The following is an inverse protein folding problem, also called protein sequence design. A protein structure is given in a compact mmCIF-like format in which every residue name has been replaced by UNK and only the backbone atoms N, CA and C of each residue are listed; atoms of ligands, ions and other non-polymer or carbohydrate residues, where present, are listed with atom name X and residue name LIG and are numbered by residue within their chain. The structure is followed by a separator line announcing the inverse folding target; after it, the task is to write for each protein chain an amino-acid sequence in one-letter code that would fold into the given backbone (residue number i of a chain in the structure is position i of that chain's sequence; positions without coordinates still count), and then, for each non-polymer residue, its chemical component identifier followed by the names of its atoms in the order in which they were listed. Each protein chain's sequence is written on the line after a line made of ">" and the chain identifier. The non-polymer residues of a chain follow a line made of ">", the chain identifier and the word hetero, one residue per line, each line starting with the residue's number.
data_IF_875027014119
#
_entry.id   IF_875027014119
#
_cell.length_a   1.000
_cell.length_b   1.000
_cell.length_c   1.000
_cell.angle_alpha   90.00
_cell.angle_beta   90.00
_cell.angle_gamma   90.00
#
_symmetry.space_group_name_H-M   'P 1'
#
loop_
_entity.id
_entity.type
_entity.pdbx_description
1 polymer ?
#
# COMPACT_ATOMS: atom_id res chain seq x y z
N UNK A 1 43.86 -23.41 -17.16
CA UNK A 1 43.48 -24.44 -16.35
C UNK A 1 41.76 -25.57 -16.18
N UNK A 2 41.87 -26.33 -16.53
CA UNK A 2 40.15 -27.19 -16.99
C UNK A 2 39.29 -26.84 -17.06
N UNK A 3 38.96 -27.27 -18.24
CA UNK A 3 38.15 -27.67 -18.64
C UNK A 3 36.78 -28.33 -17.84
N UNK A 4 36.35 -29.22 -17.97
CA UNK A 4 35.07 -30.01 -18.55
C UNK A 4 33.65 -30.19 -18.21
N UNK A 5 32.39 -30.23 -19.23
CA UNK A 5 31.16 -31.01 -18.95
C UNK A 5 31.59 -32.06 -19.17
N UNK A 6 29.90 -32.86 -18.59
CA UNK A 6 29.44 -33.67 -18.99
C UNK A 6 27.90 -33.85 -18.65
N UNK A 7 27.26 -34.50 -19.12
CA UNK A 7 26.32 -35.24 -18.73
C UNK A 7 25.67 -36.84 -18.67
N UNK A 8 25.17 -37.29 -18.20
CA UNK A 8 24.24 -39.00 -18.28
C UNK A 8 23.66 -39.61 -16.91
N UNK A 9 21.96 -39.16 -16.73
CA UNK A 9 21.49 -40.57 -17.30
C UNK A 9 21.93 -41.85 -15.96
N UNK A 10 20.49 -42.23 -15.28
CA UNK A 10 19.53 -42.49 -15.34
C UNK A 10 18.61 -43.86 -14.42
N UNK A 11 17.36 -43.49 -13.99
CA UNK A 11 15.81 -44.11 -14.08
C UNK A 11 15.75 -45.10 -12.94
N UNK A 12 14.29 -44.82 -12.56
CA UNK A 12 13.29 -46.10 -12.03
C UNK A 12 13.82 -46.59 -10.52
N UNK A 13 12.80 -46.50 -9.94
CA UNK A 13 11.07 -46.87 -9.41
C UNK A 13 10.75 -46.97 -8.51
N UNK A 14 9.76 -46.74 -8.41
CA UNK A 14 7.81 -47.11 -7.80
C UNK A 14 8.27 -47.72 -6.47
N UNK A 15 7.35 -46.95 -4.81
CA UNK A 15 6.63 -48.06 -4.73
C UNK A 15 5.08 -46.83 -4.04
N UNK A 16 4.24 -47.05 -3.81
CA UNK A 16 3.21 -46.25 -3.02
C UNK A 16 3.23 -46.27 -1.29
N UNK A 17 2.33 -45.43 -0.85
CA UNK A 17 1.53 -45.66 -0.01
C UNK A 17 0.47 -44.52 0.38
N UNK A 18 -0.17 -45.59 0.74
CA UNK A 18 -2.05 -44.57 0.72
C UNK A 18 -2.53 -44.37 2.46
N UNK A 19 -2.64 -43.68 2.83
CA UNK A 19 -4.44 -42.83 3.34
C UNK A 19 -4.43 -42.03 4.26
N UNK A 20 -5.38 -41.13 4.01
CA UNK A 20 -6.20 -40.72 5.31
C UNK A 20 -5.90 -39.21 6.37
N UNK A 21 -6.88 -38.31 6.02
CA UNK A 21 -7.78 -37.68 6.94
C UNK A 21 -7.54 -36.87 7.63
N UNK A 22 -7.74 -35.53 7.39
CA UNK A 22 -7.00 -34.51 8.69
C UNK A 22 -7.78 -32.87 8.30
N UNK A 23 -8.62 -32.56 7.54
CA UNK A 23 -8.79 -31.27 7.75
C UNK A 23 -8.64 -30.57 8.74
N UNK A 24 -7.64 -29.79 9.08
CA UNK A 24 -7.74 -28.85 10.19
C UNK A 24 -7.48 -27.35 9.45
N UNK A 25 -8.07 -26.38 9.38
CA UNK A 25 -8.39 -25.20 9.62
C UNK A 25 -7.53 -24.67 10.91
N UNK A 26 -7.05 -23.74 10.56
CA UNK A 26 -6.17 -22.67 11.58
C UNK A 26 -7.31 -21.77 11.97
N UNK A 27 -7.89 -21.88 12.97
CA UNK A 27 -8.67 -21.12 13.59
C UNK A 27 -7.88 -19.56 13.64
N UNK A 28 -8.92 -18.91 12.62
CA UNK A 28 -8.36 -17.45 12.98
C UNK A 28 -7.95 -16.43 14.18
N UNK A 29 -7.05 -16.38 14.98
CA UNK A 29 -6.25 -15.70 15.95
C UNK A 29 -6.91 -13.87 15.88
N UNK A 30 -7.48 -14.09 16.42
CA UNK A 30 -7.97 -12.31 16.84
C UNK A 30 -6.91 -11.87 17.58
N UNK A 31 -6.29 -11.02 17.12
CA UNK A 31 -5.54 -10.25 17.44
C UNK A 31 -4.22 -9.48 16.76
N UNK A 32 -4.83 -8.12 15.90
CA UNK A 32 -3.70 -7.36 15.63
C UNK A 32 -3.50 -6.57 16.60
N UNK A 33 -2.64 -6.38 17.12
CA UNK A 33 -1.74 -5.70 18.09
C UNK A 33 -1.05 -4.94 16.92
N UNK A 34 -0.89 -4.26 15.88
CA UNK A 34 -0.10 -3.84 14.94
C UNK A 34 1.32 -3.68 15.03
N UNK A 35 2.18 -4.31 15.13
CA UNK A 35 3.52 -4.35 15.49
C UNK A 35 3.78 -2.91 15.06
N UNK A 36 4.58 -2.11 15.59
CA UNK A 36 4.85 -0.56 15.71
C UNK A 36 6.36 -0.70 14.74
N UNK A 37 6.10 -0.42 13.54
CA UNK A 37 7.60 -0.44 12.88
C UNK A 37 8.28 0.94 13.51
N UNK A 38 9.72 1.00 12.80
CA UNK A 38 10.41 2.07 12.89
C UNK A 38 9.66 3.23 12.73
N UNK A 39 9.91 4.41 13.52
CA UNK A 39 9.68 5.54 12.62
C UNK A 39 8.11 5.89 13.13
N UNK A 40 7.42 5.04 13.68
CA UNK A 40 5.64 4.66 14.18
C UNK A 40 4.84 4.65 12.96
N UNK A 41 5.39 4.39 11.97
CA UNK A 41 4.78 3.70 10.76
C UNK A 41 4.55 2.10 11.09
N UNK A 42 3.55 1.72 10.56
CA UNK A 42 3.38 0.47 10.51
C UNK A 42 3.95 -0.42 10.03
N UNK A 43 4.20 -1.46 10.05
CA UNK A 43 4.89 -2.67 9.35
C UNK A 43 3.70 -3.12 8.11
N UNK A 44 4.04 -3.27 6.99
CA UNK A 44 2.94 -3.21 5.57
C UNK A 44 2.56 -4.21 5.90
N UNK A 45 1.26 -4.31 5.64
CA UNK A 45 0.00 -5.44 5.14
C UNK A 45 -0.90 -5.30 4.68
N UNK A 46 -1.30 -6.76 4.46
CA UNK A 46 -2.64 -6.77 3.74
C UNK A 46 -3.69 -6.37 4.54
N UNK A 47 -5.03 -5.34 3.84
CA UNK A 47 -5.86 -5.40 4.49
C UNK A 47 -6.98 -5.83 3.83
N UNK A 48 -8.14 -6.33 4.46
CA UNK A 48 -9.61 -7.25 4.26
C UNK A 48 -10.14 -5.86 3.28
N UNK A 49 -11.03 -6.14 2.72
CA UNK A 49 -12.35 -5.17 1.84
C UNK A 49 -12.72 -4.87 2.81
N UNK A 50 -13.39 -5.72 3.77
CA UNK A 50 -14.14 -5.27 4.59
C UNK A 50 -13.63 -4.51 5.86
N UNK A 51 -12.92 -4.20 6.34
CA UNK A 51 -11.79 -3.34 7.33
C UNK A 51 -12.31 -2.20 6.05
N UNK A 52 -11.71 -1.78 4.78
CA UNK A 52 -11.33 -0.87 4.05
C UNK A 52 -12.76 0.04 4.08
N UNK A 53 -13.85 -0.95 3.83
CA UNK A 53 -15.01 -0.33 3.74
C UNK A 53 -15.49 0.52 4.77
N UNK A 54 -15.05 -0.44 6.05
CA UNK A 54 -16.33 -0.12 7.39
C UNK A 54 -14.91 1.57 7.40
N UNK A 55 -13.65 1.05 7.53
CA UNK A 55 -12.82 2.58 7.72
C UNK A 55 -13.10 3.88 6.53
N UNK A 56 -13.95 3.54 4.98
CA UNK A 56 -14.40 4.68 4.06
C UNK A 56 -16.13 5.03 4.21
N UNK A 57 -16.92 4.03 4.89
CA UNK A 57 -18.26 4.51 4.77
C UNK A 57 -18.40 4.05 3.97
N UNK A 58 -18.10 2.77 3.44
CA UNK A 58 -18.25 1.92 2.20
C UNK A 58 -17.48 2.74 0.85
N UNK A 59 -16.57 3.55 0.89
CA UNK A 59 -16.22 4.42 -0.19
C UNK A 59 -17.40 5.64 -0.28
N UNK A 60 -17.81 6.01 0.78
CA UNK A 60 -18.53 7.15 0.37
C UNK A 60 -18.20 8.46 -0.13
N UNK A 61 -18.31 9.04 -1.19
CA UNK A 61 -17.91 10.62 -1.82
C UNK A 61 -17.73 11.79 -0.84
N UNK A 62 -18.34 11.41 0.31
CA UNK A 62 -18.18 12.11 1.47
C UNK A 62 -16.58 12.29 2.02
N UNK A 63 -16.12 10.86 1.63
CA UNK A 63 -14.75 10.65 2.06
C UNK A 63 -13.49 10.89 1.39
N UNK A 64 -13.88 11.19 -0.43
CA UNK A 64 -13.16 11.75 -1.20
C UNK A 64 -12.22 12.82 -0.90
N UNK A 65 -10.82 12.65 -1.01
CA UNK A 65 -9.82 14.00 -0.73
C UNK A 65 -9.04 14.14 -2.24
N UNK A 66 -9.24 13.15 -2.91
CA UNK A 66 -8.74 13.93 -4.02
C UNK A 66 -9.12 15.04 -5.21
N UNK A 67 -8.84 15.93 -5.56
CA UNK A 67 -9.21 16.94 -6.26
C UNK A 67 -10.13 16.64 -7.45
N UNK A 68 -10.64 15.49 -8.34
CA UNK A 68 -10.38 15.19 -9.19
C UNK A 68 -11.90 14.48 -9.64
N UNK A 69 -12.80 14.45 -8.11
CA UNK A 69 -13.81 14.24 -8.00
C UNK A 69 -13.94 12.52 -8.33
N UNK A 70 -15.66 12.58 -8.49
CA UNK A 70 -15.42 10.84 -8.84
C UNK A 70 -15.62 10.72 -10.04
N UNK A 71 -14.83 10.79 -10.74
CA UNK A 71 -14.85 10.57 -12.21
C UNK A 71 -13.90 10.49 -12.49
N UNK A 72 -12.39 10.51 -11.62
CA UNK A 72 -11.12 10.72 -11.83
C UNK A 72 -10.74 9.21 -12.20
N UNK A 73 -9.85 8.86 -12.84
CA UNK A 73 -8.91 7.65 -12.39
C UNK A 73 -8.31 7.54 -11.27
N UNK A 74 -7.51 8.53 -10.66
CA UNK A 74 -7.47 8.17 -8.95
C UNK A 74 -8.04 8.85 -8.11
N UNK A 75 -9.14 7.96 -7.41
CA UNK A 75 -9.82 8.50 -6.39
C UNK A 75 -9.16 8.01 -5.04
N UNK A 76 -8.55 8.91 -4.07
CA UNK A 76 -8.71 8.93 -2.96
C UNK A 76 -9.72 9.19 -1.89
N UNK A 77 -9.75 8.23 -0.77
CA UNK A 77 -10.43 8.10 0.29
C UNK A 77 -8.94 8.62 1.44
N UNK A 78 -10.37 9.28 2.24
CA UNK A 78 -9.85 9.32 3.54
C UNK A 78 -10.12 8.24 4.55
N UNK A 79 -10.19 7.37 5.24
CA UNK A 79 -10.69 6.71 6.05
C UNK A 79 -9.93 6.79 7.77
N UNK A 80 -10.74 5.70 8.77
CA UNK A 80 -10.37 5.64 10.46
C UNK A 80 -10.34 3.93 9.97
N UNK A 81 -9.35 3.68 10.62
CA UNK A 81 -9.32 2.58 10.63
C UNK A 81 -9.85 2.48 12.31
N UNK A 82 -10.54 0.83 13.00
CA UNK A 82 -10.67 0.78 14.11
C UNK A 82 -9.76 1.07 15.32
N UNK A 83 -8.36 1.08 15.09
CA UNK A 83 -7.61 1.46 16.15
C UNK A 83 -7.30 3.36 16.06
N UNK A 84 -8.50 3.53 15.40
CA UNK A 84 -8.49 5.14 15.16
C UNK A 84 -7.59 5.56 14.08
N UNK A 85 -6.62 5.10 13.98
CA UNK A 85 -5.52 5.60 12.45
C UNK A 85 -6.06 6.09 11.71
N UNK A 86 -5.96 7.28 11.01
CA UNK A 86 -6.02 7.58 9.63
C UNK A 86 -5.31 7.37 8.86
N UNK A 87 -6.28 6.61 7.69
CA UNK A 87 -5.25 6.65 6.52
C UNK A 87 -5.94 7.14 5.27
N UNK A 88 -5.45 6.83 4.15
CA UNK A 88 -6.04 7.78 2.76
C UNK A 88 -5.73 6.34 1.24
N UNK A 89 -6.86 5.96 1.32
CA UNK A 89 -7.32 4.96 0.80
C UNK A 89 -7.08 5.15 -0.75
N UNK A 90 -6.43 4.90 -1.74
CA UNK A 90 -6.26 4.48 -3.21
C UNK A 90 -7.11 3.83 -3.68
N UNK A 91 -8.30 3.86 -4.60
CA UNK A 91 -9.06 2.86 -5.08
C UNK A 91 -8.55 2.98 -6.49
N UNK A 92 -8.42 2.24 -7.42
CA UNK A 92 -7.78 1.61 -8.60
C UNK A 92 -9.01 0.87 -9.31
N UNK A 93 -9.36 1.30 -10.83
CA UNK A 93 -10.40 0.67 -11.83
C UNK A 93 -9.51 -0.60 -11.89
N UNK A 94 -10.73 -1.70 -12.24
CA UNK A 94 -10.29 -2.96 -12.13
C UNK A 94 -9.54 -3.40 -13.23
N UNK A 95 -9.63 -2.19 -14.47
CA UNK A 95 -8.76 -2.41 -15.68
C UNK A 95 -7.30 -1.92 -15.40
N UNK A 96 -6.79 -1.14 -14.32
CA UNK A 96 -5.72 -1.05 -14.10
C UNK A 96 -4.83 -1.71 -13.66
N UNK A 97 -5.07 -2.60 -12.46
CA UNK A 97 -4.26 -4.18 -12.09
C UNK A 97 -5.47 -5.16 -12.03
N UNK A 98 -5.43 -6.10 -13.62
CA UNK A 98 -5.77 -7.06 -13.75
C UNK A 98 -5.65 -8.35 -12.80
N UNK A 99 -3.99 -8.63 -12.31
CA UNK A 99 -3.69 -9.94 -11.79
C UNK A 99 -3.49 -9.17 -10.52
N UNK A 100 -3.95 -9.78 -9.47
CA UNK A 100 -4.13 -9.13 -7.84
C UNK A 100 -2.63 -9.68 -7.33
N UNK A 101 -2.14 -10.44 -8.18
CA UNK A 101 -0.39 -11.21 -7.53
C UNK A 101 0.43 -10.21 -7.59
N UNK A 102 0.74 -9.50 -9.36
CA UNK A 102 1.55 -8.53 -9.92
C UNK A 102 1.18 -7.28 -8.80
N UNK A 103 -0.15 -6.72 -8.40
CA UNK A 103 -0.04 -5.72 -7.49
C UNK A 103 0.01 -5.73 -6.28
N UNK A 104 -0.16 -7.24 -5.58
CA UNK A 104 0.41 -7.32 -4.17
C UNK A 104 2.01 -7.09 -4.25
N UNK A 105 2.64 -7.65 -4.97
CA UNK A 105 4.28 -7.94 -5.51
C UNK A 105 4.86 -6.43 -5.33
N UNK A 106 3.80 -5.75 -6.26
CA UNK A 106 4.43 -4.31 -6.55
C UNK A 106 3.98 -3.28 -5.36
N UNK A 107 2.95 -3.20 -4.89
CA UNK A 107 2.50 -3.05 -3.39
C UNK A 107 3.56 -3.00 -2.22
N UNK A 108 4.23 -4.48 -2.06
CA UNK A 108 4.55 -5.08 -0.97
C UNK A 108 6.19 -4.28 -1.97
N UNK A 109 6.45 -3.88 -3.10
CA UNK A 109 8.22 -3.47 -3.50
C UNK A 109 8.26 -2.11 -2.97
N UNK A 110 6.93 -1.61 -3.09
CA UNK A 110 6.66 -0.09 -2.51
C UNK A 110 6.82 0.16 -0.85
N UNK A 111 6.10 -0.60 -0.36
CA UNK A 111 6.13 -1.16 0.64
C UNK A 111 7.20 -1.33 1.79
N UNK A 112 8.35 -1.57 0.78
CA UNK A 112 9.24 -1.49 1.76
C UNK A 112 9.74 -0.32 1.90
N UNK A 113 9.82 0.86 1.24
CA UNK A 113 10.36 2.64 1.60
C UNK A 113 9.31 2.85 2.17
N UNK A 114 10.49 3.44 3.41
CA UNK A 114 10.12 3.87 4.57
C UNK A 114 11.25 5.75 5.16
N UNK A 115 10.05 6.36 4.81
CA UNK A 115 10.95 7.80 5.03
C UNK A 115 10.04 8.80 5.84
N UNK A 116 10.29 9.40 6.31
CA UNK A 116 10.06 10.84 7.04
C UNK A 116 9.13 11.91 6.32
N UNK A 117 9.86 11.70 5.03
CA UNK A 117 9.30 12.61 3.55
C UNK A 117 8.43 12.51 2.87
N UNK A 118 8.17 11.30 3.08
CA UNK A 118 6.82 10.21 2.32
C UNK A 118 5.47 9.78 3.06
N UNK A 119 4.55 10.07 2.43
CA UNK A 119 3.40 9.41 3.14
C UNK A 119 3.49 8.12 2.98
N UNK A 120 3.88 7.32 3.93
CA UNK A 120 4.49 5.67 3.85
C UNK A 120 3.25 5.18 3.39
N UNK A 121 3.47 4.20 2.89
CA UNK A 121 2.78 3.21 2.13
C UNK A 121 2.68 2.22 2.87
N UNK A 122 1.27 1.73 4.07
CA UNK A 122 1.46 0.81 5.50
C UNK A 122 0.83 -0.26 4.83
N UNK A 123 -0.04 -0.73 3.88
CA UNK A 123 -0.74 -1.94 2.99
C UNK A 123 -1.44 -1.51 1.76
N UNK A 124 -1.75 -2.66 1.55
CA UNK A 124 -2.94 -3.00 0.16
C UNK A 124 -4.29 -3.52 0.99
N UNK A 125 -5.36 -3.84 -0.88
CA UNK A 125 -6.08 -4.63 -0.60
C UNK A 125 -5.68 -5.49 -2.02
N UNK A 126 -6.45 -6.56 -1.99
CA UNK A 126 -6.87 -7.61 -3.75
C UNK A 126 -7.47 -8.33 -3.35
N UNK A 127 -8.49 -8.15 -2.07
CA UNK A 127 -9.73 -8.93 -2.33
C UNK A 127 -10.50 -8.98 -3.59
N UNK A 128 -10.61 -10.06 -4.10
CA UNK A 128 -11.89 -10.30 -5.28
C UNK A 128 -11.01 -9.43 -6.47
N UNK A 129 -12.00 -8.49 -7.24
CA UNK A 129 -11.67 -6.89 -8.29
C UNK A 129 -11.49 -5.73 -7.74
N UNK A 130 -11.55 -5.76 -6.24
CA UNK A 130 -11.00 -4.56 -5.61
C UNK A 130 -9.15 -4.34 -5.54
N UNK A 131 -8.94 -3.59 -5.70
CA UNK A 131 -7.02 -3.10 -6.14
C UNK A 131 -6.79 -1.35 -5.29
N UNK A 132 -6.39 -2.00 -3.99
CA UNK A 132 -6.70 -0.88 -3.31
C UNK A 132 -4.96 -0.62 -2.36
N UNK A 133 -4.53 0.68 -2.56
CA UNK A 133 -3.50 0.93 -1.71
C UNK A 133 -3.41 1.84 -0.30
N UNK A 134 -3.47 1.41 0.52
CA UNK A 134 -3.24 2.17 2.20
C UNK A 134 -2.34 2.95 2.42
N UNK A 135 -2.00 4.14 2.56
CA UNK A 135 -1.36 5.22 2.79
C UNK A 135 -1.63 5.55 4.44
N UNK A 136 -0.32 6.21 4.46
CA UNK A 136 -0.58 7.71 6.16
C UNK A 136 -1.32 8.36 5.37
N UNK A 137 -2.15 8.94 6.36
CA UNK A 137 -3.53 10.02 5.80
C UNK A 137 -2.66 11.47 6.60
N UNK A 138 -2.53 12.45 5.27
CA UNK A 138 -2.27 13.45 5.34
C UNK A 138 -3.10 14.85 5.49
N UNK A 139 -2.98 14.92 6.79
CA UNK A 139 -4.08 16.35 7.00
C UNK A 139 -4.33 17.71 6.55
N UNK A 140 -3.00 18.03 6.22
CA UNK A 140 -3.16 19.40 5.93
C UNK A 140 -3.24 19.74 4.48
N UNK A 141 -4.04 18.81 3.74
CA UNK A 141 -4.20 19.32 2.18
C UNK A 141 -2.98 18.94 1.20
N UNK A 142 -3.35 19.31 0.29
CA UNK A 142 -2.04 19.57 -0.88
C UNK A 142 -1.81 20.55 -1.29
N UNK A 143 -0.15 20.64 -1.44
CA UNK A 143 0.51 21.75 -1.71
C UNK A 143 0.06 22.53 -2.64
N UNK A 144 -1.28 22.01 -4.01
CA UNK A 144 -1.49 22.64 -4.93
C UNK A 144 -2.81 23.79 -4.28
N UNK A 145 -3.46 23.05 -3.04
CA UNK A 145 -4.16 23.95 -2.14
C UNK A 145 -3.97 24.82 -1.46
N UNK A 146 -2.36 24.59 -1.26
CA UNK A 146 -2.00 26.06 -0.23
C UNK A 146 -1.14 26.89 -1.37
N UNK A 147 -0.71 26.50 -2.96
CA UNK A 147 0.05 27.47 -3.40
C UNK A 147 -0.94 27.93 -4.38
N UNK A 148 -1.98 27.53 -4.95
CA UNK A 148 -3.20 28.46 -5.86
C UNK A 148 -4.58 28.75 -5.24
N UNK A 149 -4.89 28.01 -4.55
CA UNK A 149 -6.40 28.35 -3.96
C UNK A 149 -6.62 28.68 -2.68
N UNK A 150 -5.65 29.26 -2.13
CA UNK A 150 -5.59 29.96 -0.66
C UNK A 150 -5.83 30.85 -0.55
N UNK A 151 -7.63 31.54 -0.42
CA UNK A 151 -8.42 32.98 -0.60
C UNK A 151 -7.24 34.01 0.04
N UNK A 152 -6.43 33.86 1.61
CA UNK A 152 -6.52 34.90 2.71
C UNK A 152 -4.60 34.94 2.15
N UNK A 153 -4.10 33.98 2.35
CA UNK A 153 -2.40 34.05 2.05
C UNK A 153 -1.88 32.85 1.33
N UNK A 154 -0.52 33.67 0.53
CA UNK A 154 0.11 33.10 -0.24
C UNK A 154 1.17 32.26 0.38
N UNK A 155 1.49 31.21 0.36
CA UNK A 155 2.80 30.13 1.01
C UNK A 155 4.14 31.17 0.93
N UNK A 156 4.80 31.47 2.45
CA UNK A 156 5.52 31.56 2.50
C UNK A 156 6.99 31.50 1.98
N UNK A 157 8.00 32.10 1.65
CA UNK A 157 8.86 32.06 0.44
C UNK A 157 9.46 31.03 1.04
N UNK A 158 10.11 30.51 2.55
CA UNK A 158 10.79 29.96 3.52
C UNK A 158 10.11 28.50 3.39
N UNK A 159 8.94 28.95 3.34
CA UNK A 159 8.24 27.53 2.92
C UNK A 159 7.88 26.70 1.95
N UNK A 160 7.80 27.30 0.24
CA UNK A 160 8.31 26.93 -0.62
C UNK A 160 9.81 26.44 -0.83
N UNK A 161 10.46 26.58 -0.16
CA UNK A 161 11.85 26.40 -0.39
C UNK A 161 12.24 25.02 0.55
N UNK A 162 11.31 24.69 1.62
CA UNK A 162 11.41 23.79 2.74
C UNK A 162 10.83 22.91 2.26
N UNK A 163 9.63 22.81 1.05
CA UNK A 163 8.42 21.98 0.44
C UNK A 163 9.71 21.65 -0.56
N UNK A 164 10.20 22.59 -1.29
CA UNK A 164 11.38 22.09 -2.70
C UNK A 164 12.43 21.17 -2.14
N UNK A 165 13.20 21.28 -0.50
CA UNK A 165 13.60 20.71 -0.36
C UNK A 165 13.86 19.49 -0.19
N UNK A 166 12.51 18.85 0.99
CA UNK A 166 11.77 17.96 1.67
C UNK A 166 11.48 17.22 0.27
N UNK A 167 10.86 17.09 -0.45
CA UNK A 167 10.11 16.73 -1.69
C UNK A 167 12.08 15.83 -2.48
N UNK A 168 12.98 17.17 -2.37
CA UNK A 168 14.47 16.09 -2.91
C UNK A 168 14.61 15.43 -2.34
N UNK A 169 14.81 15.30 -0.80
CA UNK A 169 15.16 14.56 -0.24
C UNK A 169 14.53 13.19 -0.37
N UNK A 170 13.11 12.96 -0.33
CA UNK A 170 12.31 12.24 -0.54
C UNK A 170 12.31 11.23 -1.88
N UNK A 171 12.95 12.39 -3.07
CA UNK A 171 12.74 11.96 -4.31
C UNK A 171 14.22 10.97 -4.32
N UNK A 172 15.22 11.63 -3.59
CA UNK A 172 17.08 11.05 -3.66
C UNK A 172 16.55 9.48 -3.04
N UNK A 173 15.69 9.32 -1.63
CA UNK A 173 15.49 8.36 -1.02
C UNK A 173 14.59 6.83 -1.51
N UNK A 174 13.90 7.71 -2.68
CA UNK A 174 13.16 6.56 -3.78
C UNK A 174 13.77 6.21 -4.61
N UNK A 175 15.09 7.20 -5.06
CA UNK A 175 16.25 6.51 -6.23
C UNK A 175 16.98 5.71 -5.52
N UNK A 176 17.40 5.69 -4.42
CA UNK A 176 18.77 5.00 -3.96
C UNK A 176 18.35 3.44 -2.93
N UNK A 177 16.83 3.01 -2.93
CA UNK A 177 16.21 2.22 -2.34
C UNK A 177 15.57 0.97 -3.72
#
# INVERSE_FOLDING_TARGET
>A
MGCCQSSIQQELSSEKDQRHGGVSHPRASNGTGAAVGDGGVPVFSEFSLSELKAATNNFSSEFIVSESGEKAPNMVYKGRLQNRRWIAVKKFTKTAWPDPKQFADEASGVGKLRHKRLANLIGYCSDGDERLLVAEYMPNDTLAKHLFHWENQTLEWAMRLRVALYIAEALDYCSSE
#
